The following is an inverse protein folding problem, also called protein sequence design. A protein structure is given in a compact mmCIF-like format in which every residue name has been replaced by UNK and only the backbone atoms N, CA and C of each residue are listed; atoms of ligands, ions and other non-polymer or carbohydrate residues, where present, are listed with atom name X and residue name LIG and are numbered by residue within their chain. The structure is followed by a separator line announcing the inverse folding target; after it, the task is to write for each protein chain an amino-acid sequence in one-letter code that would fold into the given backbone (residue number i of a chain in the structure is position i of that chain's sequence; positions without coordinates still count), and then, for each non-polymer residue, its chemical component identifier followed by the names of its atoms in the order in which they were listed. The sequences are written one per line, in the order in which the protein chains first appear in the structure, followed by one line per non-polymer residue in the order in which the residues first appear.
data_IF_226019864716
#
_entry.id   IF_226019864716
#
_cell.length_a   1.000
_cell.length_b   1.000
_cell.length_c   1.000
_cell.angle_alpha   90.00
_cell.angle_beta   90.00
_cell.angle_gamma   90.00
#
_symmetry.space_group_name_H-M   'P 1'
#
loop_
_entity.id
_entity.type
_entity.pdbx_description
1 polymer ?
#
# COMPACT_ATOMS: atom_id res chain seq x y z
N UNK A 1 -12.04 -39.34 -2.18
CA UNK A 1 -11.51 -38.10 -1.90
C UNK A 1 -12.96 -36.84 -1.89
N UNK A 2 -13.78 -37.00 -0.83
CA UNK A 2 -14.36 -36.86 0.04
C UNK A 2 -13.56 -36.72 1.84
N UNK A 3 -13.25 -37.77 1.88
CA UNK A 3 -12.00 -38.40 3.43
C UNK A 3 -11.11 -37.54 3.51
N UNK A 4 -10.64 -37.53 1.80
CA UNK A 4 -9.17 -36.71 2.03
C UNK A 4 -9.24 -35.33 2.25
N UNK A 5 -10.07 -34.64 1.44
CA UNK A 5 -10.97 -33.12 1.85
C UNK A 5 -11.08 -32.84 2.90
N UNK A 6 -11.79 -33.67 3.74
CA UNK A 6 -12.03 -33.33 5.02
C UNK A 6 -10.78 -33.56 5.97
N UNK A 7 -9.86 -34.85 5.86
CA UNK A 7 -8.51 -34.75 6.73
C UNK A 7 -7.79 -33.51 6.10
N UNK A 8 -7.52 -33.24 5.37
CA UNK A 8 -6.86 -32.25 4.76
C UNK A 8 -7.53 -30.92 5.35
N UNK A 9 -8.79 -30.26 5.18
CA UNK A 9 -9.40 -29.65 5.98
C UNK A 9 -8.72 -29.39 7.59
N UNK A 10 -9.48 -30.47 8.12
CA UNK A 10 -9.47 -30.74 9.72
C UNK A 10 -8.33 -31.10 10.16
N UNK A 11 -7.44 -31.63 9.47
CA UNK A 11 -6.19 -31.53 10.10
C UNK A 11 -5.30 -29.93 9.99
N UNK A 12 -6.30 -29.04 9.50
CA UNK A 12 -5.68 -27.63 9.63
C UNK A 12 -6.16 -26.70 10.49
N UNK A 13 -7.48 -26.86 10.46
CA UNK A 13 -8.46 -26.17 11.15
C UNK A 13 -9.51 -27.10 12.14
N UNK A 14 -9.98 -26.77 12.90
CA UNK A 14 -11.05 -26.80 13.81
C UNK A 14 -12.20 -27.62 13.26
N UNK A 15 -13.14 -29.02 12.77
CA UNK A 15 -14.05 -29.13 12.46
C UNK A 15 -15.28 -27.91 12.37
N UNK A 16 -14.98 -27.65 14.01
CA UNK A 16 -16.33 -26.36 13.98
C UNK A 16 -16.23 -25.03 13.67
N UNK A 17 -14.98 -25.09 13.54
CA UNK A 17 -14.48 -23.54 12.77
C UNK A 17 -14.93 -23.53 11.03
N UNK A 18 -14.39 -25.39 10.70
CA UNK A 18 -14.78 -25.57 9.11
C UNK A 18 -15.98 -25.09 9.17
N UNK A 19 -17.10 -25.56 9.63
CA UNK A 19 -18.27 -25.85 9.27
C UNK A 19 -19.26 -24.42 9.82
N UNK A 20 -18.79 -23.54 11.16
CA UNK A 20 -19.34 -22.11 11.09
C UNK A 20 -18.49 -21.17 9.63
N UNK A 21 -17.10 -21.18 9.11
CA UNK A 21 -16.77 -20.26 8.58
C UNK A 21 -17.41 -20.82 6.90
N UNK A 22 -17.97 -22.04 6.84
CA UNK A 22 -18.99 -22.41 5.46
C UNK A 22 -17.31 -23.14 4.59
N UNK A 23 -16.41 -23.94 5.31
CA UNK A 23 -15.41 -24.34 4.58
C UNK A 23 -15.99 -25.97 3.99
N UNK A 24 -15.71 -25.84 2.31
CA UNK A 24 -16.69 -27.18 1.66
C UNK A 24 -15.51 -27.60 0.70
N UNK A 25 -16.06 -28.63 -0.45
CA UNK A 25 -15.18 -29.43 -1.30
C UNK A 25 -16.13 -29.49 -2.42
N UNK A 26 -15.12 -28.88 -3.58
CA UNK A 26 -16.05 -28.74 -5.07
C UNK A 26 -15.45 -30.44 -5.23
N UNK A 27 -16.54 -31.38 -5.89
CA UNK A 27 -16.01 -33.05 -6.44
C UNK A 27 -15.29 -32.77 -7.59
N UNK A 28 -14.62 -33.60 -8.32
CA UNK A 28 -14.08 -33.80 -9.37
C UNK A 28 -15.06 -33.94 -10.73
N UNK A 29 -16.36 -34.42 -10.66
CA UNK A 29 -17.00 -34.36 -11.54
C UNK A 29 -18.06 -33.18 -11.74
N UNK A 30 -18.19 -31.99 -11.03
CA UNK A 30 -18.96 -30.70 -10.57
C UNK A 30 -20.03 -31.45 -11.05
N UNK A 31 -20.90 -32.68 -10.92
CA UNK A 31 -22.11 -32.76 -11.43
C UNK A 31 -22.92 -32.53 -10.23
N UNK A 32 -22.64 -32.99 -8.83
CA UNK A 32 -23.22 -32.58 -7.80
C UNK A 32 -23.62 -30.96 -7.80
N UNK A 33 -22.78 -30.16 -7.82
CA UNK A 33 -23.18 -28.40 -7.92
C UNK A 33 -24.23 -28.67 -9.19
N UNK A 34 -23.79 -28.71 -10.18
CA UNK A 34 -24.56 -28.43 -11.60
C UNK A 34 -26.17 -29.01 -11.22
N UNK A 35 -26.25 -30.34 -10.51
CA UNK A 35 -27.78 -30.98 -10.36
C UNK A 35 -28.24 -30.12 -9.34
N UNK A 36 -27.84 -29.63 -8.41
CA UNK A 36 -28.35 -28.75 -7.17
C UNK A 36 -28.83 -26.99 -7.79
N UNK A 37 -27.75 -26.74 -8.65
CA UNK A 37 -28.36 -25.48 -9.16
C UNK A 37 -29.58 -25.90 -10.33
N UNK A 38 -29.95 -27.05 -10.86
CA UNK A 38 -30.79 -27.35 -11.40
C UNK A 38 -31.97 -27.81 -11.21
N UNK A 39 -31.88 -27.94 -10.18
CA UNK A 39 -33.27 -28.34 -8.65
C UNK A 39 -33.62 -27.30 -7.99
N UNK A 40 -32.69 -26.41 -7.95
CA UNK A 40 -33.24 -24.97 -7.71
C UNK A 40 -33.36 -24.22 -8.44
N UNK A 41 -33.67 -24.40 -10.05
CA UNK A 41 -33.56 -23.50 -10.91
C UNK A 41 -33.12 -22.09 -11.06
N UNK A 42 -31.67 -22.37 -10.48
CA UNK A 42 -30.71 -21.61 -10.60
C UNK A 42 -30.39 -21.29 -12.13
N UNK A 43 -30.57 -20.07 -12.75
CA UNK A 43 -29.81 -19.83 -14.30
C UNK A 43 -28.54 -20.23 -14.26
N UNK A 44 -28.50 -20.85 -16.05
CA UNK A 44 -27.30 -21.17 -15.85
C UNK A 44 -26.12 -20.04 -16.61
N UNK A 45 -26.58 -19.00 -16.83
CA UNK A 45 -26.12 -17.97 -17.73
C UNK A 45 -25.74 -17.22 -16.43
N UNK A 46 -26.59 -16.76 -15.53
CA UNK A 46 -25.58 -16.35 -13.96
C UNK A 46 -24.67 -16.98 -13.55
N UNK A 47 -25.15 -18.23 -13.17
CA UNK A 47 -23.34 -19.08 -12.55
C UNK A 47 -22.55 -18.41 -13.50
N UNK A 48 -22.73 -18.70 -14.85
CA UNK A 48 -21.49 -18.59 -15.87
C UNK A 48 -20.80 -16.95 -15.84
N UNK A 49 -21.73 -15.94 -16.02
CA UNK A 49 -21.36 -14.82 -15.60
C UNK A 49 -20.87 -14.73 -14.01
N UNK A 50 -21.12 -15.71 -13.29
CA UNK A 50 -20.75 -15.44 -11.65
C UNK A 50 -19.24 -16.27 -11.91
N UNK A 51 -18.76 -16.48 -12.81
CA UNK A 51 -17.63 -17.72 -13.11
C UNK A 51 -17.51 -18.81 -11.90
N UNK A 52 -18.63 -19.40 -11.29
CA UNK A 52 -19.30 -20.56 -11.03
C UNK A 52 -19.01 -21.62 -12.37
N UNK A 53 -19.39 -21.75 -13.79
CA UNK A 53 -19.80 -22.45 -14.52
C UNK A 53 -18.83 -21.37 -15.53
N UNK A 54 -18.30 -22.60 -16.07
CA UNK A 54 -17.35 -22.39 -17.61
C UNK A 54 -17.70 -23.25 -18.74
N UNK A 55 -18.08 -22.24 -19.69
CA UNK A 55 -18.23 -23.35 -21.19
C UNK A 55 -16.62 -23.66 -21.57
N UNK A 56 -16.74 -24.74 -22.27
CA UNK A 56 -15.19 -25.31 -23.04
C UNK A 56 -15.16 -24.72 -23.85
N UNK A 57 -13.66 -24.08 -23.93
CA UNK A 57 -12.73 -23.69 -25.46
C UNK A 57 -13.17 -24.09 -26.74
N UNK A 58 -13.45 -25.27 -27.14
CA UNK A 58 -13.54 -26.12 -28.28
C UNK A 58 -15.19 -26.23 -28.23
N UNK A 59 -15.57 -26.73 -27.37
CA UNK A 59 -17.22 -26.65 -27.65
C UNK A 59 -17.73 -25.79 -26.80
N UNK A 60 -18.22 -24.81 -27.26
CA UNK A 60 -19.37 -24.12 -26.26
C UNK A 60 -20.36 -24.23 -25.70
N UNK A 61 -21.09 -25.15 -26.52
CA UNK A 61 -22.00 -26.34 -25.48
C UNK A 61 -21.94 -26.78 -24.42
N UNK A 62 -20.39 -27.37 -24.42
CA UNK A 62 -20.21 -28.14 -23.09
C UNK A 62 -19.74 -26.86 -21.90
N UNK A 63 -20.81 -27.44 -21.01
CA UNK A 63 -20.18 -26.74 -19.71
C UNK A 63 -19.84 -27.36 -18.56
N UNK A 64 -18.99 -26.52 -17.44
CA UNK A 64 -18.59 -27.46 -16.09
C UNK A 64 -17.94 -26.40 -15.35
N UNK A 65 -18.15 -26.87 -14.46
CA UNK A 65 -17.18 -26.20 -13.19
C UNK A 65 -16.39 -25.24 -13.17
N UNK A 66 -15.82 -24.34 -12.70
CA UNK A 66 -14.82 -24.23 -12.48
C UNK A 66 -14.08 -24.42 -11.32
N UNK A 67 -14.56 -25.02 -9.98
CA UNK A 67 -13.65 -25.18 -9.30
C UNK A 67 -13.98 -27.03 -9.11
N UNK A 68 -12.50 -27.72 -9.26
CA UNK A 68 -13.01 -29.11 -9.09
C UNK A 68 -11.79 -29.39 -8.30
N UNK A 69 -11.49 -30.76 -7.63
CA UNK A 69 -10.94 -31.25 -6.70
C UNK A 69 -10.20 -30.08 -5.61
N UNK A 70 -11.20 -29.60 -5.18
CA UNK A 70 -10.34 -27.79 -4.42
C UNK A 70 -11.15 -27.92 -2.81
N UNK A 71 -10.84 -28.06 -2.20
CA UNK A 71 -11.36 -27.37 -0.48
C UNK A 71 -11.79 -25.97 -1.00
N UNK A 72 -12.69 -25.86 -0.73
CA UNK A 72 -13.23 -24.45 -0.96
C UNK A 72 -14.09 -23.48 -0.01
N UNK A 73 -13.22 -22.37 0.38
CA UNK A 73 -13.05 -21.33 1.24
C UNK A 73 -13.93 -20.32 0.83
N UNK A 74 -15.33 -20.15 1.24
CA UNK A 74 -16.10 -18.67 1.06
C UNK A 74 -15.48 -17.46 1.29
N UNK A 75 -15.55 -16.71 0.07
CA UNK A 75 -15.14 -15.09 0.34
C UNK A 75 -16.55 -13.85 0.32
N UNK A 76 -16.41 -13.32 1.82
CA UNK A 76 -17.44 -12.45 2.32
C UNK A 76 -17.31 -11.17 1.66
N UNK A 77 -18.55 -10.56 1.41
CA UNK A 77 -18.11 -8.55 1.95
C UNK A 77 -18.15 -8.53 3.49
N UNK A 78 -18.24 -7.32 3.67
CA UNK A 78 -18.35 -6.70 4.79
C UNK A 78 -19.42 -7.05 5.44
N UNK A 79 -20.87 -7.22 5.03
CA UNK A 79 -22.05 -7.56 5.57
C UNK A 79 -21.75 -9.38 5.83
N UNK A 80 -21.11 -9.78 5.75
CA UNK A 80 -21.03 -11.31 5.99
C UNK A 80 -21.77 -12.46 4.49
N UNK A 81 -21.81 -11.87 3.48
CA UNK A 81 -22.53 -12.39 2.40
C UNK A 81 -21.36 -12.50 1.79
N UNK A 82 -21.42 -14.04 1.13
CA UNK A 82 -20.75 -14.76 0.21
C UNK A 82 -20.80 -14.12 -1.36
N UNK A 83 -19.84 -13.98 -1.61
CA UNK A 83 -19.66 -12.90 -2.93
C UNK A 83 -18.80 -13.37 -3.68
N UNK A 84 -17.60 -14.52 -3.57
CA UNK A 84 -16.81 -15.56 -4.10
C UNK A 84 -16.35 -16.70 -3.45
N UNK A 85 -15.29 -17.33 -4.24
CA UNK A 85 -14.73 -18.68 -3.77
C UNK A 85 -13.27 -18.27 -3.82
N UNK A 86 -12.40 -18.89 -2.53
CA UNK A 86 -10.96 -19.45 -3.53
C UNK A 86 -10.89 -20.74 -3.12
N UNK A 87 -10.17 -21.67 -3.70
CA UNK A 87 -10.29 -23.43 -3.93
C UNK A 87 -8.68 -24.01 -3.68
N UNK A 88 -8.24 -24.09 -2.78
CA UNK A 88 -6.84 -25.42 -2.26
C UNK A 88 -7.21 -26.44 -3.32
N UNK A 89 -6.71 -26.38 -4.41
CA UNK A 89 -6.24 -28.32 -5.08
C UNK A 89 -5.91 -29.34 -3.80
N UNK A 90 -6.74 -30.24 -4.37
CA UNK A 90 -6.29 -31.82 -3.18
C UNK A 90 -6.17 -32.57 -4.40
N UNK A 91 -6.26 -32.33 -5.77
CA UNK A 91 -6.00 -33.55 -6.44
C UNK A 91 -4.35 -33.96 -6.80
N UNK A 92 -4.24 -34.77 -7.44
CA UNK A 92 -2.94 -35.81 -7.67
C UNK A 92 -2.27 -34.98 -9.54
N UNK A 93 -2.95 -34.08 -9.60
CA UNK A 93 -2.28 -33.14 -11.14
C UNK A 93 -1.14 -31.79 -10.38
N UNK A 94 0.33 -32.28 -10.68
CA UNK A 94 1.04 -31.27 -10.27
C UNK A 94 0.99 -30.14 -11.16
N UNK A 95 0.06 -30.43 -12.66
CA UNK A 95 0.00 -28.96 -13.02
C UNK A 95 -0.65 -28.20 -12.46
N UNK A 96 -1.67 -28.65 -11.76
CA UNK A 96 -2.84 -28.09 -11.28
C UNK A 96 -2.37 -26.41 -10.65
N UNK A 97 -3.17 -25.27 -10.32
CA UNK A 97 -2.52 -24.19 -9.64
C UNK A 97 -2.88 -24.64 -8.51
N UNK A 98 -2.17 -24.68 -7.16
CA UNK A 98 -2.41 -24.73 -5.44
C UNK A 98 -3.61 -24.28 -5.56
N UNK A 99 -3.76 -22.45 -5.83
CA UNK A 99 -4.76 -22.00 -5.20
C UNK A 99 -6.00 -21.21 -6.55
N UNK A 100 -6.80 -21.01 -6.78
CA UNK A 100 -7.51 -20.23 -7.71
C UNK A 100 -8.60 -19.59 -6.97
N UNK A 101 -9.01 -18.40 -7.66
CA UNK A 101 -9.78 -17.61 -6.78
C UNK A 101 -11.28 -17.76 -7.90
N UNK A 102 -12.33 -17.41 -7.19
CA UNK A 102 -13.08 -16.95 -8.73
C UNK A 102 -12.99 -15.75 -9.31
N UNK A 103 -13.40 -15.95 -11.08
CA UNK A 103 -13.15 -14.97 -11.70
C UNK A 103 -13.67 -13.35 -11.47
N UNK A 104 -13.62 -12.61 -11.82
CA UNK A 104 -14.40 -11.05 -11.49
C UNK A 104 -15.92 -11.04 -11.80
N UNK A 105 -16.67 -10.62 -11.36
CA UNK A 105 -18.28 -10.63 -11.60
C UNK A 105 -18.78 -8.87 -10.90
N UNK A 106 -19.74 -8.84 -11.24
CA UNK A 106 -20.41 -7.45 -10.65
C UNK A 106 -20.34 -7.39 -8.53
N UNK A 107 -20.60 -8.45 -8.41
CA UNK A 107 -20.42 -8.44 -7.14
C UNK A 107 -18.97 -9.06 -6.50
N UNK A 108 -17.97 -9.56 -7.05
CA UNK A 108 -16.48 -9.26 -6.93
C UNK A 108 -15.72 -9.03 -7.51
N UNK A 109 -14.50 -8.13 -7.11
CA UNK A 109 -13.80 -7.71 -7.91
C UNK A 109 -12.15 -7.89 -7.05
N UNK A 110 -11.60 -8.51 -7.67
CA UNK A 110 -10.25 -8.73 -6.68
C UNK A 110 -9.82 -7.43 -6.16
N UNK A 111 -9.50 -6.63 -6.67
CA UNK A 111 -8.81 -5.78 -6.61
C UNK A 111 -9.32 -4.64 -5.67
N UNK A 112 -11.00 -4.90 -5.24
CA UNK A 112 -11.38 -4.30 -4.07
C UNK A 112 -11.79 -5.03 -3.11
N UNK A 113 -11.89 -6.04 -3.64
CA UNK A 113 -12.44 -7.35 -1.99
C UNK A 113 -10.65 -7.91 -1.13
N UNK A 114 -11.22 -7.58 0.27
CA UNK A 114 -10.40 -7.84 1.84
C UNK A 114 -10.97 -8.73 2.15
N UNK A 115 -10.01 -10.18 2.44
CA UNK A 115 -10.56 -11.50 2.73
C UNK A 115 -10.47 -10.95 4.11
N UNK A 116 -11.55 -12.29 4.77
CA UNK A 116 -11.92 -11.08 6.64
C UNK A 116 -12.26 -10.25 6.78
N UNK A 117 -12.49 -8.78 6.10
CA UNK A 117 -13.07 -7.92 6.16
C UNK A 117 -14.52 -8.12 6.59
N UNK A 118 -15.21 -8.91 6.95
CA UNK A 118 -16.44 -9.34 7.17
C UNK A 118 -16.44 -9.15 8.97
N UNK A 119 -14.95 -10.10 9.56
CA UNK A 119 -14.94 -10.14 10.64
C UNK A 119 -14.20 -8.63 11.45
N UNK A 120 -13.27 -8.46 10.71
CA UNK A 120 -12.15 -6.89 10.61
C UNK A 120 -13.45 -5.82 11.14
N UNK A 121 -14.34 -5.53 9.96
CA UNK A 121 -15.33 -4.18 9.76
C UNK A 121 -16.08 -4.57 11.50
N UNK A 122 -16.02 -5.82 12.28
CA UNK A 122 -16.98 -5.62 13.08
C UNK A 122 -16.27 -5.94 14.75
N UNK A 123 -14.99 -5.58 14.34
CA UNK A 123 -14.53 -5.84 15.37
C UNK A 123 -13.94 -4.22 16.18
N UNK A 124 -14.87 -3.96 17.63
CA UNK A 124 -14.82 -2.60 18.11
C UNK A 124 -13.38 -2.54 19.25
N UNK A 125 -12.63 -1.01 19.36
CA UNK A 125 -11.74 -1.31 19.69
C UNK A 125 -10.05 -1.63 19.46
N UNK A 126 -10.24 -2.13 18.56
CA UNK A 126 -8.73 -2.73 17.90
C UNK A 126 -7.97 -1.78 17.64
N UNK A 127 -6.68 -1.72 18.37
CA UNK A 127 -5.80 -0.96 18.05
C UNK A 127 -5.20 -1.01 16.07
N UNK A 128 -5.16 -1.85 16.47
CA UNK A 128 -5.02 -2.17 14.46
C UNK A 128 -5.40 -3.49 13.99
N UNK A 129 -5.55 -3.76 12.75
CA UNK A 129 -5.25 -4.45 11.79
C UNK A 129 -4.13 -5.56 11.46
N UNK A 130 -4.29 -6.44 11.10
CA UNK A 130 -3.51 -7.36 10.99
C UNK A 130 -3.46 -7.57 9.37
N UNK A 131 -2.40 -7.44 8.90
CA UNK A 131 -2.18 -8.50 7.41
C UNK A 131 -1.25 -9.67 6.93
N UNK A 132 -1.68 -10.63 6.64
CA UNK A 132 -1.24 -11.87 6.26
C UNK A 132 -1.09 -11.80 5.28
N UNK A 133 -0.57 -13.01 4.19
CA UNK A 133 -0.18 -13.43 2.63
C UNK A 133 -1.93 -14.09 2.65
N UNK A 134 -2.76 -14.85 2.76
CA UNK A 134 -3.25 -15.53 2.04
C UNK A 134 -4.94 -15.84 3.17
N UNK A 135 -5.86 -16.36 2.55
CA UNK A 135 -7.11 -16.50 3.04
C UNK A 135 -6.33 -17.86 4.69
N UNK A 136 -5.95 -19.01 4.32
CA UNK A 136 -5.82 -19.98 5.61
C UNK A 136 -4.82 -19.67 6.80
N UNK A 137 -4.02 -18.24 6.48
CA UNK A 137 -3.55 -17.43 7.54
C UNK A 137 -4.28 -16.52 7.93
N UNK A 138 -5.45 -15.99 7.30
CA UNK A 138 -6.70 -14.85 8.39
C UNK A 138 -7.14 -16.11 8.51
N UNK A 139 -7.40 -17.08 8.56
CA UNK A 139 -8.53 -18.43 9.68
C UNK A 139 -7.82 -18.89 10.77
N UNK A 140 -6.32 -19.03 10.24
CA UNK A 140 -5.40 -19.47 11.70
C UNK A 140 -5.72 -18.13 12.36
N UNK A 141 -5.84 -17.27 12.44
CA UNK A 141 -5.59 -15.97 13.27
C UNK A 141 -6.78 -15.87 14.15
N UNK A 142 -7.98 -16.19 13.19
CA UNK A 142 -9.74 -16.18 13.55
C UNK A 142 -9.85 -17.06 14.53
N UNK A 143 -9.30 -18.44 14.10
CA UNK A 143 -9.27 -19.99 15.10
C UNK A 143 -8.30 -19.11 16.26
N UNK A 144 -7.58 -18.51 16.85
CA UNK A 144 -6.98 -18.16 17.96
C UNK A 144 -7.51 -16.37 18.20
N UNK A 145 -8.70 -16.11 17.98
CA UNK A 145 -9.70 -15.24 18.25
C UNK A 145 -9.09 -13.36 18.01
N UNK A 146 -8.53 -13.48 16.75
CA UNK A 146 -7.73 -12.41 16.14
C UNK A 146 -8.72 -11.94 14.74
N UNK A 147 -9.77 -11.52 14.97
CA UNK A 147 -11.10 -11.37 14.37
C UNK A 147 -10.69 -10.06 13.23
N UNK A 148 -9.79 -9.12 13.41
CA UNK A 148 -9.23 -7.71 13.25
C UNK A 148 -8.18 -8.73 11.92
N UNK A 149 -7.83 -9.83 11.62
CA UNK A 149 -7.18 -10.34 10.57
C UNK A 149 -7.71 -10.20 9.21
N UNK A 150 -6.70 -9.69 8.18
CA UNK A 150 -6.89 -8.95 6.88
C UNK A 150 -6.31 -10.06 5.92
N UNK A 151 -6.63 -10.34 4.20
CA UNK A 151 -5.57 -10.94 3.20
C UNK A 151 -6.23 -10.12 2.06
N UNK A 152 -4.96 -9.92 1.13
CA UNK A 152 -5.57 -9.69 -0.03
C UNK A 152 -6.03 -11.19 -0.82
N UNK A 153 -6.60 -11.21 -2.22
CA UNK A 153 -6.78 -12.50 -2.48
C UNK A 153 -5.50 -12.44 -3.52
N UNK A 154 -4.47 -11.86 -3.98
CA UNK A 154 -3.36 -11.37 -4.71
C UNK A 154 -1.82 -11.18 -3.20
N UNK A 155 -1.26 -10.49 -4.51
CA UNK A 155 -0.01 -9.67 -3.54
C UNK A 155 0.52 -8.58 -3.34
N UNK A 156 -0.51 -7.87 -4.26
CA UNK A 156 -0.57 -6.03 -4.02
C UNK A 156 -1.77 -5.50 -3.72
N UNK A 157 -1.65 -4.91 -2.07
CA UNK A 157 -2.53 -4.00 -1.69
C UNK A 157 -2.95 -2.92 -3.19
N UNK A 158 -3.88 -2.76 -3.10
CA UNK A 158 -4.82 -1.34 -4.06
C UNK A 158 -5.23 -0.04 -3.02
N UNK A 159 -5.03 0.96 -3.68
CA UNK A 159 -5.61 2.25 -2.94
C UNK A 159 -6.63 2.37 -2.30
N UNK A 160 -7.89 1.13 -2.85
CA UNK A 160 -9.23 1.09 -2.59
C UNK A 160 -9.52 0.01 -1.29
N UNK A 161 -8.50 -0.42 -1.36
CA UNK A 161 -8.52 -1.85 -0.48
C UNK A 161 -7.89 -1.02 0.98
N UNK A 162 -6.95 -0.12 0.70
CA UNK A 162 -6.12 0.78 1.70
C UNK A 162 -7.11 1.80 2.61
N UNK A 163 -8.33 2.75 1.70
CA UNK A 163 -9.20 3.44 1.80
C UNK A 163 -10.38 2.99 2.26
N UNK A 164 -10.55 1.64 1.95
CA UNK A 164 -11.64 0.53 2.36
C UNK A 164 -11.11 0.48 4.59
N UNK A 165 -9.58 -0.11 4.18
CA UNK A 165 -9.32 -0.20 5.91
C UNK A 165 -9.20 0.77 6.69
N UNK A 166 -8.59 2.22 6.27
CA UNK A 166 -8.88 3.43 6.67
C UNK A 166 -9.78 3.96 7.45
N UNK A 167 -11.44 3.25 7.44
CA UNK A 167 -12.83 3.38 7.82
C UNK A 167 -12.96 3.00 9.39
N UNK A 168 -12.25 1.58 9.25
CA UNK A 168 -12.20 1.00 10.48
C UNK A 168 -11.04 0.92 11.40
N UNK A 169 -9.62 1.14 10.87
CA UNK A 169 -8.06 1.17 11.27
C UNK A 169 -7.61 2.35 11.26
N UNK A 170 -6.63 2.49 11.86
CA UNK A 170 -5.24 3.89 12.19
C UNK A 170 -4.20 3.32 11.58
N UNK A 171 -4.19 1.73 12.08
CA UNK A 171 -2.78 1.18 12.50
C UNK A 171 -2.69 0.19 11.30
N UNK A 172 -1.58 -0.69 11.15
CA UNK A 172 -1.51 -1.56 10.52
C UNK A 172 -0.36 -2.77 10.91
N UNK A 173 -0.37 -4.41 11.22
CA UNK A 173 0.36 -5.09 11.69
C UNK A 173 0.53 -5.82 10.52
N UNK A 174 1.93 -5.56 9.89
CA UNK A 174 2.17 -6.72 9.01
C UNK A 174 2.66 -8.16 9.27
N UNK A 175 2.52 -9.28 8.93
CA UNK A 175 3.14 -10.55 9.09
C UNK A 175 3.52 -11.11 8.00
N UNK A 176 4.81 -11.19 7.41
CA UNK A 176 5.32 -12.05 6.32
C UNK A 176 5.48 -13.69 6.65
N UNK A 177 5.01 -13.70 5.33
CA UNK A 177 5.52 -15.78 5.38
C UNK A 177 7.18 -15.34 5.57
N UNK A 178 7.75 -16.70 5.99
CA UNK A 178 9.40 -16.71 6.35
C UNK A 178 9.72 -17.53 5.54
N UNK A 179 9.73 -17.36 3.93
CA UNK A 179 10.66 -17.86 3.17
C UNK A 179 11.17 -17.33 2.14
N UNK A 180 12.22 -18.46 1.79
CA UNK A 180 13.34 -18.30 0.71
C UNK A 180 13.38 -18.45 -0.93
N UNK A 181 13.93 -17.43 -1.81
CA UNK A 181 13.79 -18.31 -3.29
C UNK A 181 14.98 -18.16 -3.72
N UNK A 182 15.22 -19.61 -3.97
CA UNK A 182 16.89 -20.08 -4.51
C UNK A 182 17.58 -18.67 -4.96
N UNK A 183 18.53 -17.81 -4.70
CA UNK A 183 19.60 -17.08 -5.09
C UNK A 183 18.71 -15.84 -4.98
N UNK A 184 17.63 -15.33 -3.81
CA UNK A 184 17.10 -14.20 -3.32
C UNK A 184 17.22 -13.71 -1.87
N UNK A 185 17.52 -12.66 -1.72
CA UNK A 185 17.81 -12.45 0.03
C UNK A 185 16.17 -12.53 0.44
N UNK A 186 15.40 -12.52 0.30
CA UNK A 186 13.93 -12.32 0.96
C UNK A 186 13.31 -12.73 -0.47
N UNK A 187 12.20 -13.45 0.80
CA UNK A 187 11.32 -14.62 -0.70
C UNK A 187 9.85 -13.67 -0.33
N UNK A 188 9.01 -14.01 -1.32
CA UNK A 188 8.13 -12.88 -1.80
C UNK A 188 7.17 -12.26 -0.66
N UNK A 189 6.75 -13.51 0.46
CA UNK A 189 5.87 -12.65 1.76
C UNK A 189 7.04 -11.29 2.25
N UNK A 190 8.16 -10.99 2.30
CA UNK A 190 8.92 -10.22 2.99
C UNK A 190 8.43 -9.14 1.47
N UNK A 191 9.08 -9.30 0.39
CA UNK A 191 9.02 -8.33 -0.74
C UNK A 191 7.63 -7.70 -1.05
N UNK A 192 6.15 -8.66 -0.70
CA UNK A 192 4.83 -7.94 -0.64
C UNK A 192 4.77 -7.33 0.98
N UNK A 193 5.47 -7.33 1.37
CA UNK A 193 5.09 -6.21 2.98
C UNK A 193 6.23 -5.12 2.86
N UNK A 194 7.11 -5.27 2.00
CA UNK A 194 8.44 -4.23 1.95
C UNK A 194 7.54 -2.85 0.82
N UNK A 195 6.97 -3.26 -0.18
CA UNK A 195 5.88 -2.57 -1.08
C UNK A 195 4.28 -2.27 -0.17
N UNK A 196 4.26 -2.90 0.52
CA UNK A 196 2.51 -2.70 0.76
C UNK A 196 2.89 -1.46 1.96
N UNK A 197 3.83 -2.26 2.65
CA UNK A 197 4.08 -1.31 3.89
C UNK A 197 4.33 -0.01 4.25
N UNK A 198 5.70 0.52 2.73
CA UNK A 198 5.47 1.88 2.31
C UNK A 198 4.19 2.08 1.75
N UNK A 199 3.63 2.16 1.26
CA UNK A 199 2.33 2.41 0.64
C UNK A 199 1.62 2.61 1.35
N UNK A 200 1.17 1.63 2.74
CA UNK A 200 0.49 1.92 3.84
C UNK A 200 1.12 3.11 4.44
N UNK A 201 2.34 3.20 4.71
CA UNK A 201 2.75 4.86 5.51
C UNK A 201 2.47 6.09 4.89
N UNK A 202 2.38 6.07 3.24
CA UNK A 202 1.55 6.79 2.29
C UNK A 202 0.50 7.34 2.65
N UNK A 203 -0.39 6.14 2.68
CA UNK A 203 -1.42 6.50 3.49
C UNK A 203 -1.90 6.62 4.83
N UNK A 204 -1.00 6.85 5.63
CA UNK A 204 -0.85 7.44 6.51
C UNK A 204 -1.57 6.61 7.51
N UNK A 205 -1.42 5.05 7.40
CA UNK A 205 -1.46 3.80 8.69
C UNK A 205 -0.46 4.14 9.39
N UNK A 206 -0.44 3.86 10.83
CA UNK A 206 0.94 3.75 11.41
C UNK A 206 1.24 1.98 11.55
N UNK A 207 2.13 1.82 10.71
CA UNK A 207 2.64 0.59 10.10
C UNK A 207 3.58 -0.66 11.12
N UNK A 208 3.77 -1.39 11.55
CA UNK A 208 4.48 -2.66 12.40
C UNK A 208 4.44 -3.76 11.48
N UNK A 209 5.74 -4.37 11.99
CA UNK A 209 6.22 -5.67 11.38
C UNK A 209 6.09 -6.82 12.53
N UNK A 210 5.36 -7.97 12.49
CA UNK A 210 6.26 -8.85 13.10
C UNK A 210 6.64 -10.59 12.20
N UNK A 211 7.25 -10.43 12.42
CA UNK A 211 8.28 -11.48 11.73
C UNK A 211 8.25 -12.91 12.15
N UNK A 212 7.80 -13.88 11.34
CA UNK A 212 7.53 -15.14 12.21
C UNK A 212 9.63 -15.79 11.81
N UNK A 213 9.77 -16.60 12.74
CA UNK A 213 11.11 -17.14 12.40
C UNK A 213 10.93 -18.10 11.42
N UNK A 214 12.15 -18.42 10.50
CA UNK A 214 12.19 -20.00 9.59
C UNK A 214 12.06 -21.24 10.16
N UNK A 215 11.66 -21.92 9.51
CA UNK A 215 11.54 -22.92 9.95
C UNK A 215 12.64 -23.90 10.14
N UNK A 216 12.92 -24.74 10.67
CA UNK A 216 14.41 -25.50 10.98
C UNK A 216 14.44 -26.73 9.39
N UNK A 217 14.85 -26.85 8.43
CA UNK A 217 14.82 -28.10 8.04
C UNK A 217 15.95 -29.14 7.70
N UNK A 218 15.80 -30.38 7.67
CA UNK A 218 16.85 -31.22 8.03
C UNK A 218 17.17 -31.35 6.07
N UNK A 219 18.51 -30.89 5.79
CA UNK A 219 19.71 -30.77 4.45
C UNK A 219 19.73 -32.49 4.24
N UNK A 220 19.16 -32.42 2.95
CA UNK A 220 19.41 -33.97 2.11
C UNK A 220 20.42 -34.30 2.08
N UNK A 221 20.46 -35.68 1.57
CA UNK A 221 21.81 -36.24 1.49
C UNK A 221 22.67 -35.88 0.31
N UNK A 222 21.72 -35.43 -0.40
CA UNK A 222 22.71 -34.70 -1.50
C UNK A 222 23.11 -33.48 -1.20
N UNK A 223 22.20 -32.66 -0.74
CA UNK A 223 23.09 -31.16 -0.04
C UNK A 223 23.70 -31.10 0.58
N UNK A 224 23.98 -32.29 1.67
CA UNK A 224 25.03 -32.87 2.85
C UNK A 224 26.53 -32.90 1.75
N UNK A 225 26.43 -34.20 0.47
CA UNK A 225 27.05 -34.49 -0.62
C UNK A 225 27.76 -33.06 -1.00
N UNK A 226 27.02 -32.27 -1.32
CA UNK A 226 27.50 -30.92 -2.17
C UNK A 226 28.12 -30.09 -1.17
N UNK A 227 28.13 -29.93 0.23
CA UNK A 227 28.59 -29.16 1.21
C UNK A 227 29.61 -29.72 1.96
N UNK A 228 29.64 -31.12 1.91
CA UNK A 228 30.63 -31.73 2.38
C UNK A 228 31.34 -32.75 1.38
N UNK A 229 31.90 -32.29 0.63
CA UNK A 229 32.35 -33.93 -0.98
C UNK A 229 33.05 -34.94 -0.36
N UNK A 230 33.96 -34.68 0.67
CA UNK A 230 35.03 -35.76 1.48
C UNK A 230 34.48 -35.88 2.58
N UNK A 231 33.12 -36.35 3.49
CA UNK A 231 32.26 -37.02 4.30
C UNK A 231 31.60 -36.05 5.23
N UNK A 232 30.62 -36.16 6.27
CA UNK A 232 29.81 -34.52 6.81
C UNK A 232 30.46 -34.72 7.88
N UNK A 233 30.90 -33.97 8.80
CA UNK A 233 31.60 -33.94 10.22
C UNK A 233 30.68 -34.27 11.03
N UNK A 234 30.62 -35.28 12.18
CA UNK A 234 29.85 -35.40 13.50
C UNK A 234 28.98 -34.03 13.37
N UNK A 235 29.98 -32.95 13.70
CA UNK A 235 29.97 -31.48 14.58
C UNK A 235 28.96 -30.42 13.33
N UNK A 236 28.35 -31.05 12.13
CA UNK A 236 28.38 -30.61 10.94
C UNK A 236 26.69 -29.89 11.14
N UNK A 237 26.17 -28.61 10.56
CA UNK A 237 24.95 -27.82 10.94
C UNK A 237 23.95 -28.63 9.87
N UNK A 238 23.21 -30.09 10.35
CA UNK A 238 22.57 -30.61 9.06
C UNK A 238 21.62 -30.23 8.95
N UNK A 239 21.13 -28.34 9.31
CA UNK A 239 19.62 -27.89 9.44
C UNK A 239 19.94 -26.57 8.39
N UNK A 240 18.71 -26.24 7.35
CA UNK A 240 18.89 -25.40 6.99
C UNK A 240 17.46 -24.40 6.73
N UNK A 241 17.55 -23.02 6.83
CA UNK A 241 16.22 -22.47 6.80
C UNK A 241 15.50 -23.02 5.92
N UNK A 242 14.06 -22.86 6.05
CA UNK A 242 12.77 -23.65 5.62
C UNK A 242 11.84 -22.53 5.61
N UNK A 243 10.59 -22.72 4.55
CA UNK A 243 9.04 -22.30 4.81
C UNK A 243 8.69 -22.24 6.07
N UNK A 244 8.04 -20.91 6.54
CA UNK A 244 7.48 -21.11 7.14
C UNK A 244 6.26 -19.95 6.80
N UNK A 245 4.77 -19.71 7.83
CA UNK A 245 3.45 -19.27 7.16
C UNK A 245 2.89 -19.26 8.58
N UNK A 246 1.80 -17.90 8.82
CA UNK A 246 1.32 -17.85 9.64
C UNK A 246 0.56 -19.24 10.48
N UNK A 247 -0.31 -19.83 9.05
CA UNK A 247 -1.10 -20.98 9.65
C UNK A 247 -0.12 -21.75 9.95
N UNK A 248 0.92 -22.11 9.92
CA UNK A 248 1.30 -23.40 10.29
C UNK A 248 2.61 -23.00 11.56
N UNK A 249 3.04 -21.77 11.60
CA UNK A 249 3.49 -21.43 13.12
C UNK A 249 2.63 -21.44 13.68
N UNK A 250 1.72 -20.44 13.92
CA UNK A 250 0.95 -20.22 14.94
C UNK A 250 0.03 -21.24 15.85
N UNK A 251 0.05 -21.51 16.79
CA UNK A 251 -0.75 -22.62 17.62
C UNK A 251 -1.53 -21.74 18.72
N UNK A 252 -1.00 -21.30 19.34
CA UNK A 252 -1.65 -20.08 20.37
C UNK A 252 -1.67 -18.73 20.41
N UNK A 253 -2.56 -18.05 20.78
CA UNK A 253 -2.27 -16.51 20.55
C UNK A 253 -1.41 -15.86 21.53
N UNK A 254 -0.58 -16.75 22.33
CA UNK A 254 0.71 -16.34 23.06
C UNK A 254 1.62 -16.52 21.47
N UNK A 255 1.42 -17.02 21.02
CA UNK A 255 2.61 -17.21 20.04
C UNK A 255 2.92 -15.95 18.92
N UNK A 256 1.84 -15.37 18.61
CA UNK A 256 1.44 -13.83 18.11
C UNK A 256 2.28 -12.95 18.72
N UNK A 257 1.72 -12.76 20.45
CA UNK A 257 2.03 -11.66 20.85
C UNK A 257 3.79 -12.21 21.01
N UNK A 258 3.90 -12.89 21.47
CA UNK A 258 5.54 -13.39 21.57
C UNK A 258 6.57 -13.07 20.56
N UNK A 259 6.13 -12.82 19.46
CA UNK A 259 6.91 -11.93 18.44
C UNK A 259 7.37 -10.65 18.70
N UNK A 260 8.61 -10.33 17.86
CA UNK A 260 8.89 -8.99 18.34
C UNK A 260 8.36 -7.83 17.14
N UNK A 261 7.77 -7.03 18.21
CA UNK A 261 7.11 -6.07 16.81
C UNK A 261 7.75 -4.63 16.82
N UNK A 262 8.54 -4.24 15.60
CA UNK A 262 9.10 -3.56 15.15
C UNK A 262 8.12 -2.44 14.12
N UNK A 263 8.87 -0.89 14.34
CA UNK A 263 8.20 -0.48 13.39
C UNK A 263 8.70 -0.66 12.15
N UNK A 264 7.33 -0.78 10.76
CA UNK A 264 8.19 -0.46 9.63
C UNK A 264 9.11 -0.07 9.15
N UNK A 265 9.07 1.24 9.13
CA UNK A 265 10.37 1.59 8.60
C UNK A 265 11.58 1.55 9.26
N UNK A 266 11.64 1.12 10.76
CA UNK A 266 12.93 0.24 11.05
C UNK A 266 13.10 -1.09 10.49
N UNK A 267 11.94 -1.74 10.28
CA UNK A 267 12.34 -3.02 9.98
C UNK A 267 12.54 -2.99 8.53
N UNK A 268 12.41 -2.07 7.58
CA UNK A 268 12.84 -1.92 6.44
C UNK A 268 13.96 -1.39 5.98
N UNK A 269 14.78 -0.76 6.82
CA UNK A 269 16.10 -0.44 7.26
C UNK A 269 16.76 -1.35 7.72
N UNK A 270 16.47 -2.28 8.39
CA UNK A 270 17.11 -3.31 8.88
C UNK A 270 17.40 -4.30 7.11
N UNK A 271 16.30 -4.46 6.60
CA UNK A 271 16.67 -5.07 5.59
C UNK A 271 17.47 -4.31 4.45
N UNK A 272 17.43 -3.14 4.31
CA UNK A 272 18.12 -2.51 2.92
C UNK A 272 19.71 -2.39 3.68
N UNK A 273 19.74 -1.62 4.86
CA UNK A 273 21.30 -1.83 5.08
C UNK A 273 22.26 -3.60 5.04
N UNK A 274 20.92 -4.59 5.38
CA UNK A 274 22.03 -5.78 5.05
C UNK A 274 22.19 -5.77 3.96
N UNK A 275 21.10 -5.48 2.54
CA UNK A 275 21.37 -5.46 1.77
C UNK A 275 22.26 -4.88 0.89
N UNK A 276 23.00 -3.57 1.39
CA UNK A 276 23.66 -2.45 0.67
C UNK A 276 25.33 -3.10 0.78
N UNK A 277 25.59 -3.28 -0.28
CA UNK A 277 27.47 -3.70 -0.47
C UNK A 277 28.01 -2.56 -0.81
N UNK A 278 27.44 -1.28 -0.78
CA UNK A 278 28.09 -0.05 -1.90
C UNK A 278 27.54 1.15 -1.04
N UNK A 279 28.31 2.06 -0.84
CA UNK A 279 28.03 3.37 -0.64
C UNK A 279 26.66 4.27 -1.50
N UNK A 280 26.64 3.83 -2.42
CA UNK A 280 25.56 4.36 -3.32
C UNK A 280 24.12 3.51 -3.11
N UNK A 281 24.36 2.06 -2.64
CA UNK A 281 23.04 1.29 -2.06
C UNK A 281 22.45 1.95 -0.46
N UNK A 282 23.68 2.60 0.39
CA UNK A 282 23.24 2.95 1.77
C UNK A 282 22.67 4.09 1.78
N UNK A 283 23.08 4.92 0.02
CA UNK A 283 22.75 6.42 0.12
C UNK A 283 21.39 6.36 -0.43
N UNK A 284 21.18 5.32 -1.68
CA UNK A 284 19.56 5.01 -1.35
C UNK A 284 18.59 4.55 -0.45
N UNK A 285 18.73 3.46 0.93
CA UNK A 285 18.45 3.17 1.38
C UNK A 285 18.15 4.28 2.80
N UNK A 286 18.92 5.44 2.92
CA UNK A 286 18.67 6.90 3.38
C UNK A 286 18.07 7.64 2.76
N UNK A 287 17.94 7.61 1.61
CA UNK A 287 17.12 8.64 1.07
C UNK A 287 15.20 7.96 1.14
N UNK A 288 14.99 6.37 1.03
CA UNK A 288 13.74 5.89 0.83
C UNK A 288 13.13 6.13 2.26
N UNK A 289 14.18 5.73 3.28
CA UNK A 289 13.61 6.15 4.89
C UNK A 289 13.78 7.28 5.56
N UNK A 290 14.18 7.80 5.08
CA UNK A 290 13.70 9.63 5.16
C UNK A 290 12.37 9.87 4.57
N UNK A 291 11.83 9.56 2.94
CA UNK A 291 11.02 10.19 2.48
C UNK A 291 9.95 9.44 2.85
N UNK A 292 10.03 8.15 3.48
CA UNK A 292 8.55 7.49 4.51
C UNK A 292 8.47 8.02 5.74
N UNK A 293 9.47 8.70 6.33
CA UNK A 293 9.71 8.99 7.76
C UNK A 293 8.76 10.29 7.92
N UNK A 294 9.12 11.33 6.88
CA UNK A 294 8.17 12.29 6.32
C UNK A 294 6.68 12.26 6.95
N UNK A 295 5.96 10.85 6.03
CA UNK A 295 4.53 10.94 6.66
C UNK A 295 4.04 10.72 7.78
N UNK A 296 5.16 10.16 9.17
CA UNK A 296 4.83 9.61 10.63
C UNK A 296 4.94 11.42 10.94
N UNK A 297 3.02 11.30 12.06
CA UNK A 297 3.29 12.66 11.98
C UNK A 297 2.94 12.95 13.50
N UNK A 298 3.27 11.76 14.46
CA UNK A 298 3.34 11.81 15.18
C UNK A 298 5.14 11.93 15.78
N UNK A 299 5.37 13.30 16.15
CA UNK A 299 6.89 13.92 16.96
C UNK A 299 7.53 12.85 17.71
N UNK A 300 6.51 11.96 18.30
CA UNK A 300 7.16 10.69 19.67
C UNK A 300 8.00 9.80 18.84
N UNK A 301 6.86 9.30 18.05
CA UNK A 301 7.04 8.05 17.20
C UNK A 301 8.40 8.51 16.06
N UNK A 302 7.86 9.51 15.28
CA UNK A 302 9.14 9.52 14.51
C UNK A 302 10.44 10.00 15.10
N UNK A 303 11.01 10.62 16.63
CA UNK A 303 11.73 10.43 17.39
C UNK A 303 12.17 9.39 17.88
N UNK A 304 11.33 8.14 17.99
CA UNK A 304 11.69 7.02 18.20
C UNK A 304 11.89 6.07 17.51
N UNK A 305 11.07 6.23 16.07
CA UNK A 305 11.76 5.88 15.33
C UNK A 305 13.91 5.84 14.31
N UNK A 306 13.74 7.68 14.96
CA UNK A 306 14.89 7.67 14.16
C UNK A 306 16.27 7.61 15.56
N UNK A 307 16.13 7.31 16.51
CA UNK A 307 16.48 7.11 17.49
C UNK A 307 17.13 5.35 17.29
N UNK A 308 16.02 4.25 16.92
CA UNK A 308 16.29 3.05 16.24
C UNK A 308 17.22 3.11 15.26
N UNK A 309 17.02 3.69 14.26
CA UNK A 309 18.06 3.94 13.05
C UNK A 309 18.96 4.48 13.17
N UNK A 310 19.24 5.43 14.35
CA UNK A 310 20.83 5.80 14.39
C UNK A 310 21.63 4.18 14.91
N UNK A 311 20.87 3.01 15.60
CA UNK A 311 21.19 1.95 16.22
C UNK A 311 22.09 1.31 15.14
N UNK A 312 21.23 1.28 14.07
CA UNK A 312 20.98 0.80 12.47
C UNK A 312 22.35 1.06 11.49
N UNK A 313 22.01 2.31 11.63
CA UNK A 313 23.21 3.23 10.79
C UNK A 313 23.48 4.88 11.01
N UNK A 314 24.57 4.92 10.98
CA UNK A 314 24.95 6.78 11.18
C UNK A 314 24.30 7.15 12.64
N UNK A 315 24.16 8.72 12.54
CA UNK A 315 23.48 9.40 14.15
C UNK A 315 22.71 9.98 13.66
N UNK A 316 21.60 9.65 15.30
CA UNK A 316 20.41 10.98 14.81
C UNK A 316 20.32 12.15 14.04
N UNK A 317 21.17 13.04 14.06
CA UNK A 317 21.32 14.41 13.42
C UNK A 317 21.11 13.77 12.15
N UNK A 318 22.26 12.92 11.66
CA UNK A 318 22.06 12.78 9.97
C UNK A 318 20.66 12.39 9.60
N UNK A 319 19.81 11.56 10.44
CA UNK A 319 18.38 11.08 9.79
C UNK A 319 17.70 12.28 10.05
N UNK A 320 17.56 13.09 11.12
CA UNK A 320 16.72 14.58 10.92
C UNK A 320 17.25 15.54 9.66
N UNK A 321 18.39 15.52 9.59
CA UNK A 321 19.05 16.62 7.96
C UNK A 321 18.21 15.73 7.05
N UNK A 322 17.99 14.28 7.05
CA UNK A 322 17.77 13.34 5.78
C UNK A 322 16.15 13.76 5.35
N UNK A 323 15.23 13.53 6.66
CA UNK A 323 14.06 13.97 6.51
C UNK A 323 13.59 15.43 5.96
N UNK A 324 14.34 16.40 6.63
CA UNK A 324 14.20 17.54 6.38
C UNK A 324 14.53 18.09 4.61
N UNK A 325 15.39 17.28 4.13
CA UNK A 325 15.72 17.45 2.97
C UNK A 325 14.54 16.92 1.82
N UNK A 326 13.86 15.51 2.44
CA UNK A 326 12.78 14.80 2.05
C UNK A 326 11.62 15.87 1.51
N UNK A 327 11.24 16.59 3.02
CA UNK A 327 10.87 17.43 2.85
C UNK A 327 10.90 18.22 1.85
N UNK A 328 11.88 18.76 1.96
CA UNK A 328 11.89 20.25 0.83
C UNK A 328 11.96 19.77 -1.09
N UNK A 329 12.38 18.66 -1.10
CA UNK A 329 12.19 17.75 -2.58
C UNK A 329 10.62 18.13 -2.74
N UNK A 330 10.22 16.86 -1.56
CA UNK A 330 8.97 16.78 -2.09
C UNK A 330 7.61 17.72 -2.45
N UNK A 331 8.13 19.32 -1.18
CA UNK A 331 7.59 20.55 -1.53
C UNK A 331 7.84 20.78 -2.97
N UNK A 332 9.04 20.97 -3.62
CA UNK A 332 9.06 21.15 -4.92
C UNK A 332 8.53 20.46 -6.08
N UNK A 333 8.27 19.23 -5.60
CA UNK A 333 7.60 18.22 -6.71
C UNK A 333 6.12 19.07 -6.99
N UNK A 334 5.45 18.83 -5.40
CA UNK A 334 4.63 19.59 -5.39
C UNK A 334 4.02 20.85 -6.50
N UNK A 335 5.23 21.34 -5.98
CA UNK A 335 5.28 22.68 -7.17
C UNK A 335 5.13 22.54 -8.61
N UNK A 336 5.85 21.39 -8.94
CA UNK A 336 6.19 20.91 -10.28
C UNK A 336 5.27 20.17 -11.21
N UNK A 337 4.46 19.22 -10.02
CA UNK A 337 3.22 18.45 -10.27
C UNK A 337 2.28 19.16 -11.11
N UNK A 338 1.99 21.00 -10.40
CA UNK A 338 0.80 21.65 -11.36
C UNK A 338 0.85 21.35 -12.74
N UNK A 339 -0.48 21.42 -13.30
CA UNK A 339 -0.64 21.01 -14.81
C UNK A 339 0.08 22.09 -15.73
N UNK A 340 1.26 21.71 -16.21
CA UNK A 340 2.20 21.99 -16.76
C UNK A 340 1.49 22.87 -18.05
N UNK A 341 0.45 23.30 -18.88
CA UNK A 341 0.10 23.73 -19.95
C UNK A 341 -0.76 24.76 -18.99
N UNK A 342 -1.15 25.49 -17.66
CA UNK A 342 -1.85 26.41 -17.51
C UNK A 342 -0.38 27.07 -16.96
N UNK A 343 0.79 26.58 -16.48
CA UNK A 343 2.12 27.29 -16.42
C UNK A 343 3.06 27.64 -17.63
N UNK A 344 2.84 26.93 -18.57
CA UNK A 344 2.98 27.06 -19.98
C UNK A 344 2.17 28.89 -20.50
N UNK A 345 0.77 28.51 -19.92
CA UNK A 345 0.30 29.77 -20.76
C UNK A 345 0.61 31.21 -20.11
N UNK A 346 0.46 30.61 -18.97
CA UNK A 346 0.85 31.96 -18.31
C UNK A 346 2.22 32.38 -18.12
N UNK A 347 3.27 31.91 -18.22
CA UNK A 347 4.60 32.57 -19.31
C UNK A 347 4.52 32.45 -20.47
N UNK A 348 3.63 32.44 -21.13
CA UNK A 348 3.32 32.55 -22.71
C UNK A 348 2.72 34.40 -22.20
N UNK A 349 1.56 34.46 -21.61
CA UNK A 349 0.79 35.15 -21.12
C UNK A 349 1.71 36.84 -20.37
N UNK A 350 2.52 36.44 -20.00
CA UNK A 350 3.24 37.01 -18.92
C UNK A 350 4.65 37.79 -20.24
N UNK A 351 5.06 37.25 -21.01
CA UNK A 351 5.86 37.18 -22.21
C UNK A 351 5.15 38.31 -23.20
N UNK A 352 3.79 37.51 -23.30
CA UNK A 352 2.76 38.58 -24.17
C UNK A 352 2.98 40.31 -23.86
N UNK A 353 2.76 40.51 -22.55
CA UNK A 353 2.61 41.43 -21.65
C UNK A 353 4.25 42.47 -21.50
N UNK A 354 5.07 41.60 -22.03
CA UNK A 354 6.45 42.18 -21.66
C UNK A 354 7.49 41.77 -20.38
N UNK A 355 6.80 40.80 -19.54
CA UNK A 355 6.75 40.38 -18.32
C UNK A 355 7.57 39.22 -18.19
N UNK A 356 8.15 38.90 -17.36
CA UNK A 356 8.89 37.79 -16.57
C UNK A 356 8.81 38.20 -15.18
N UNK A 357 8.82 36.81 -14.96
CA UNK A 357 9.33 36.43 -12.90
C UNK A 357 10.62 35.67 -13.05
N UNK A 358 11.33 36.14 -11.75
CA UNK A 358 12.57 35.94 -11.16
C UNK A 358 12.84 36.09 -9.91
N UNK A 359 12.79 34.79 -9.35
CA UNK A 359 12.84 35.09 -7.08
C UNK A 359 11.50 35.61 -6.85
N UNK A 360 10.28 35.39 -7.25
CA UNK A 360 9.04 35.81 -6.78
C UNK A 360 8.88 37.43 -7.08
N UNK A 361 9.67 38.00 -8.19
CA UNK A 361 9.39 39.44 -8.38
C UNK A 361 8.82 39.40 -9.97
N UNK A 362 8.25 40.77 -10.03
CA UNK A 362 8.24 40.87 -11.92
C UNK A 362 8.98 41.35 -12.47
N UNK A 363 9.38 41.49 -13.28
CA UNK A 363 10.20 42.16 -14.29
C UNK A 363 10.25 42.78 -15.57
N UNK A 364 10.47 43.99 -16.32
CA UNK A 364 10.29 44.02 -17.09
C UNK A 364 11.54 44.47 -17.91
N UNK A 365 11.66 43.93 -19.35
CA UNK A 365 12.89 44.52 -20.16
C UNK A 365 12.52 46.16 -20.77
N UNK A 366 13.72 47.00 -20.41
CA UNK A 366 13.77 48.22 -20.39
C UNK A 366 13.81 48.23 -21.73
N UNK A 367 13.61 49.71 -22.36
CA UNK A 367 13.38 50.25 -23.81
C UNK A 367 15.08 50.41 -24.50
N UNK A 368 15.93 50.20 -24.27
CA UNK A 368 17.43 49.76 -24.18
C UNK A 368 17.74 48.49 -23.58
N UNK A 369 18.39 47.60 -24.93
CA UNK A 369 18.68 46.22 -24.20
C UNK A 369 19.75 46.24 -22.93
N UNK A 370 19.67 46.72 -22.08
CA UNK A 370 20.66 46.47 -20.69
C UNK A 370 19.97 46.61 -19.64
N UNK A 371 19.77 45.34 -19.04
CA UNK A 371 19.57 45.28 -17.35
C UNK A 371 17.73 45.14 -17.15
N UNK A 372 17.40 44.03 -16.65
CA UNK A 372 15.53 43.51 -16.49
C UNK A 372 15.75 44.51 -15.02
N UNK A 373 14.13 45.91 -15.25
CA UNK A 373 14.03 46.75 -14.55
C UNK A 373 12.71 45.72 -13.22
N UNK A 374 12.63 45.78 -12.11
CA UNK A 374 12.36 45.31 -11.25
C UNK A 374 10.87 46.33 -11.37
N UNK A 375 9.79 45.70 -10.98
CA UNK A 375 8.26 46.08 -11.12
C UNK A 375 8.03 45.88 -9.62
N UNK A 376 8.05 44.57 -9.20
CA UNK A 376 7.33 44.33 -7.59
C UNK A 376 8.94 43.63 -6.80
N UNK A 377 9.00 43.75 -5.67
CA UNK A 377 9.17 42.19 -4.94
C UNK A 377 8.56 41.11 -4.41
N UNK A 378 7.26 40.96 -5.52
CA UNK A 378 6.08 40.06 -5.12
C UNK A 378 5.88 39.20 -6.36
N UNK A 379 4.81 38.40 -6.27
CA UNK A 379 4.04 37.78 -7.36
C UNK A 379 2.63 37.62 -6.85
N UNK A 380 1.56 37.24 -7.41
CA UNK A 380 0.37 37.55 -7.56
C UNK A 380 -0.61 36.19 -7.99
N UNK A 381 -0.92 35.74 -7.04
CA UNK A 381 -1.73 34.37 -7.46
C UNK A 381 -3.27 34.61 -7.54
N UNK A 382 -4.03 34.64 -8.75
CA UNK A 382 -5.71 34.92 -8.01
C UNK A 382 -5.95 33.45 -7.61
N UNK A 383 -6.87 33.89 -6.55
CA UNK A 383 -7.46 32.86 -5.57
C UNK A 383 -8.87 32.42 -5.98
N UNK A 384 -9.54 33.56 -6.25
CA UNK A 384 -11.07 33.77 -6.40
C UNK A 384 -11.35 35.35 -6.78
N UNK A 385 -12.13 34.86 -7.86
CA UNK A 385 -13.47 36.10 -8.33
C UNK A 385 -14.74 35.99 -7.74
N UNK A 386 -15.49 37.45 -6.94
CA UNK A 386 -16.47 37.40 -6.51
C UNK A 386 -17.21 38.46 -7.61
N UNK A 387 -17.83 38.02 -8.03
CA UNK A 387 -18.34 38.57 -9.54
C UNK A 387 -19.90 39.47 -8.53
N UNK A 388 -20.01 40.47 -9.07
CA UNK A 388 -20.63 41.64 -8.43
C UNK A 388 -21.04 42.76 -9.41
N UNK A 389 -22.55 43.34 -10.05
CA UNK A 389 -23.17 43.75 -10.75
C UNK A 389 -22.09 45.27 -11.16
N UNK A 390 -21.76 46.15 -9.69
CA UNK A 390 -21.21 47.09 -9.34
C UNK A 390 -19.86 47.15 -8.90
N UNK A 391 -19.42 45.95 -7.95
CA UNK A 391 -18.52 45.94 -6.71
C UNK A 391 -17.79 44.82 -7.21
N UNK A 392 -17.61 44.53 -8.35
CA UNK A 392 -16.32 42.77 -8.54
C UNK A 392 -15.04 43.09 -7.63
N UNK A 393 -15.16 41.70 -6.97
CA UNK A 393 -13.77 42.13 -5.68
C UNK A 393 -12.67 40.45 -6.05
N UNK A 394 -11.60 40.45 -6.70
CA UNK A 394 -10.61 39.62 -6.42
C UNK A 394 -9.70 39.35 -5.14
N UNK A 395 -9.51 37.91 -4.93
CA UNK A 395 -8.66 37.30 -4.27
C UNK A 395 -7.33 37.22 -4.31
N UNK A 396 -6.12 37.66 -3.77
CA UNK A 396 -4.71 37.17 -4.52
C UNK A 396 -4.14 37.10 -3.20
N UNK A 397 -3.20 35.68 -4.08
CA UNK A 397 -2.33 35.11 -2.89
C UNK A 397 -0.80 36.01 -3.26
N UNK A 398 -0.69 36.50 -2.72
CA UNK A 398 0.94 37.82 -2.64
C UNK A 398 1.78 36.76 -2.40
N UNK A 399 2.96 36.49 -3.12
CA UNK A 399 4.23 35.92 -2.52
C UNK A 399 5.35 36.61 -2.82
N UNK A 400 6.04 37.34 -1.80
CA UNK A 400 7.25 38.31 -1.77
C UNK A 400 8.28 37.02 -2.35
N UNK A 401 9.76 38.03 -2.70
CA UNK A 401 10.88 37.45 -2.69
C UNK A 401 11.83 36.31 -1.73
N UNK A 402 11.69 36.85 -0.51
CA UNK A 402 11.86 35.87 0.78
C UNK A 402 10.66 34.72 1.08
N UNK A 403 9.63 34.18 -0.08
CA UNK A 403 9.03 33.32 0.36
C UNK A 403 7.78 33.67 1.48
N UNK A 404 7.33 34.60 2.02
CA UNK A 404 6.34 35.10 2.78
C UNK A 404 5.08 35.33 1.93
N UNK A 405 4.03 34.72 2.67
CA UNK A 405 2.64 34.66 1.68
C UNK A 405 1.67 35.46 2.33
N UNK A 406 1.01 36.73 2.06
CA UNK A 406 -0.42 37.59 2.51
C UNK A 406 -1.77 37.12 1.36
N UNK A 407 -3.02 36.98 1.64
CA UNK A 407 -3.93 37.51 1.44
C UNK A 407 -4.38 38.65 0.83
N UNK A 408 -4.86 38.96 -0.15
CA UNK A 408 -5.06 40.43 -0.54
C UNK A 408 -6.42 40.38 -1.34
N UNK A 409 -7.70 41.13 -0.89
CA UNK A 409 -8.75 41.34 -1.47
C UNK A 409 -8.72 42.91 -2.10
N UNK A 410 -8.66 42.85 -3.36
CA UNK A 410 -9.28 44.25 -4.01
C UNK A 410 -10.29 44.22 -5.12
N UNK A 411 -10.44 45.73 -5.12
CA UNK A 411 -11.87 45.68 -5.61
C UNK A 411 -11.09 46.25 -7.00
N UNK A 412 -12.42 46.23 -8.08
CA UNK A 412 -11.64 46.79 -9.73
C UNK A 412 -11.31 48.17 -9.43
N UNK A 413 -11.91 49.09 -8.78
CA UNK A 413 -11.65 50.59 -8.94
C UNK A 413 -9.85 50.76 -8.15
N UNK A 414 -9.88 49.55 -7.65
CA UNK A 414 -8.33 49.62 -7.26
C UNK A 414 -7.39 49.38 -7.74
N UNK A 415 -7.61 47.71 -8.32
CA UNK A 415 -6.80 47.56 -9.76
C UNK A 415 -6.53 48.50 -10.79
N UNK A 416 -7.44 49.23 -11.32
CA UNK A 416 -7.26 50.28 -12.50
C UNK A 416 -6.43 51.53 -11.57
N UNK A 417 -6.41 51.88 -11.18
CA UNK A 417 -5.35 52.98 -10.33
C UNK A 417 -3.74 52.31 -9.70
N UNK A 418 -2.76 52.91 -10.17
CA UNK A 418 -1.66 52.48 -9.73
C UNK A 418 -1.49 52.78 -8.25
N UNK A 419 -1.89 53.98 -7.74
CA UNK A 419 -1.80 54.64 -6.15
C UNK A 419 -2.53 54.29 -5.62
N UNK A 420 -3.65 53.47 -5.86
CA UNK A 420 -4.31 52.60 -4.68
C UNK A 420 -3.67 51.31 -4.86
N UNK A 421 -3.46 50.80 -5.83
CA UNK A 421 -3.15 49.51 -6.05
C UNK A 421 -1.59 49.40 -5.11
N UNK A 422 -0.73 50.39 -5.15
CA UNK A 422 0.53 50.22 -4.41
C UNK A 422 -0.10 50.67 -3.18
N UNK A 423 -1.11 51.56 -2.32
CA UNK A 423 -0.89 51.92 -1.54
C UNK A 423 -1.68 50.23 -0.70
N UNK A 424 -2.44 49.77 -1.35
CA UNK A 424 -3.36 48.64 -1.30
C UNK A 424 -1.99 47.73 -0.49
N UNK A 425 -1.44 47.22 -1.41
CA UNK A 425 0.02 46.19 -1.29
C UNK A 425 0.54 46.79 -0.55
N UNK A 426 1.64 47.82 -0.43
CA UNK A 426 1.91 48.61 0.85
C UNK A 426 1.49 48.55 2.41
N UNK A 427 -0.06 48.30 2.24
CA UNK A 427 -0.30 48.01 3.74
C UNK A 427 -0.17 46.39 4.31
N UNK A 428 0.46 45.61 3.55
CA UNK A 428 0.30 43.94 3.77
C UNK A 428 1.78 43.91 4.53
N UNK A 429 2.60 44.75 4.20
CA UNK A 429 4.11 45.26 4.98
C UNK A 429 5.24 44.01 4.33
N UNK A 430 5.84 44.66 3.48
CA UNK A 430 7.30 44.18 2.53
C UNK A 430 6.79 43.72 1.33
N UNK A 431 5.45 44.03 0.69
CA UNK A 431 5.10 44.01 -0.67
C UNK A 431 5.04 45.40 -1.42
N UNK A 432 5.93 45.42 -1.77
CA UNK A 432 6.19 46.75 -2.62
C UNK A 432 5.74 47.01 -4.25
N UNK A 433 5.49 47.34 -5.15
CA UNK A 433 4.96 47.79 -6.14
C UNK A 433 6.13 48.76 -6.60
N UNK A 434 7.35 48.55 -7.25
CA UNK A 434 8.43 49.97 -7.24
C UNK A 434 8.13 50.92 -8.93
N UNK A 435 6.76 50.34 -9.84
CA UNK A 435 7.10 51.31 -10.96
C UNK A 435 5.60 51.51 -11.23
#
# INVERSE_FOLDING_TARGET
MLDAAQAYAYGRWPEEFCSTFGVGYAPKDGRAFMEYCKRKAVDTDLLIELGLLKRDKEDKEKIYTAFRERVIIPIRNRWGRVIAFTGRYIGTNDKAAKYINSDNSEIYTKGDTIFGIDRASRVRDAANVIIVEGAPDVMRFNILGYDNTVATLGTSWTDHQFEQLKKYYQAITFVPDSDVKEGELFGPGFIAVIKNGAEAIRKGFDVTVREIPFAEVELTDEELKELYPDGVPDDAVKIKPGKNDADSYLKTAVDFTSLSEKYFIVWLAEKRFFEADSIQKERNAVSEIADLLRYVKDSLTQSQIIEQLSKIHGKVKMWRDAVTMARGIAQRNKESDAPTDERQQKIEDLRKAGLFIRNNCYYTIGSEEEDPVIISNFIMEPLFHISDDNNGTRLFKLINEYGDTREMEIRESEMCSLAAFQQKTGTLGNFIWCI
#
